data_IF_824588602127
#
_entry.id   IF_824588602127
#
_cell.length_a   1.000
_cell.length_b   1.000
_cell.length_c   1.000
_cell.angle_alpha   90.00
_cell.angle_beta   90.00
_cell.angle_gamma   90.00
#
_symmetry.space_group_name_H-M   'P 1'
#
loop_
_entity.id
_entity.type
_entity.pdbx_description
1 polymer ?
#
# COMPACT_ATOMS: atom_id res chain seq x y z
N UNK A 1 -7.40 -32.22 -20.76
CA UNK A 1 -7.13 -31.15 -19.35
C UNK A 1 -6.69 -30.32 -19.67
N UNK A 2 -7.11 -28.75 -20.06
CA UNK A 2 -7.60 -27.64 -20.51
C UNK A 2 -6.63 -25.89 -19.73
N UNK A 3 -4.97 -26.75 -20.14
CA UNK A 3 -3.75 -25.65 -19.75
C UNK A 3 -4.73 -24.01 -20.15
N UNK A 4 -4.61 -23.38 -19.21
CA UNK A 4 -4.87 -21.77 -19.52
C UNK A 4 -3.70 -21.07 -18.99
N UNK A 5 -2.67 -20.75 -19.54
CA UNK A 5 -1.83 -20.03 -18.68
C UNK A 5 -2.18 -18.42 -18.60
N UNK A 6 -1.72 -17.74 -17.29
CA UNK A 6 -2.00 -16.48 -17.11
C UNK A 6 -0.70 -15.67 -17.43
N UNK A 7 -0.67 -14.47 -17.79
CA UNK A 7 0.52 -13.87 -17.71
C UNK A 7 0.11 -12.24 -17.96
N UNK A 8 1.12 -11.71 -16.58
CA UNK A 8 0.88 -10.17 -16.42
C UNK A 8 1.96 -9.55 -16.57
N UNK A 9 1.96 -8.25 -17.02
CA UNK A 9 3.24 -7.49 -17.28
C UNK A 9 2.92 -6.44 -16.91
N UNK A 10 3.49 -5.63 -15.76
CA UNK A 10 2.88 -4.28 -15.10
C UNK A 10 4.29 -3.71 -14.52
N UNK A 11 4.74 -2.67 -14.75
CA UNK A 11 5.69 -1.77 -14.09
C UNK A 11 5.78 -2.18 -12.64
N UNK A 12 4.43 -2.28 -12.03
CA UNK A 12 4.51 -2.09 -10.11
C UNK A 12 5.01 -3.86 -10.20
N UNK A 13 5.05 -4.56 -10.50
CA UNK A 13 5.65 -5.34 -10.26
C UNK A 13 6.73 -5.82 -9.92
N UNK A 14 7.99 -4.71 -10.37
CA UNK A 14 9.44 -4.08 -10.22
C UNK A 14 9.38 -4.20 -8.48
N UNK A 15 8.58 -3.33 -7.88
CA UNK A 15 8.54 -3.35 -6.68
C UNK A 15 7.67 -4.16 -5.48
N UNK A 16 7.90 -5.17 -6.43
CA UNK A 16 7.75 -6.88 -5.10
C UNK A 16 8.37 -6.39 -4.34
N UNK A 17 8.13 -6.73 -3.07
CA UNK A 17 9.45 -7.23 -1.63
C UNK A 17 9.16 -8.64 -1.32
N UNK A 18 10.18 -8.48 -0.02
CA UNK A 18 9.79 -9.85 0.28
C UNK A 18 8.81 -10.43 0.73
N UNK A 19 7.59 -9.45 1.34
CA UNK A 19 6.23 -10.42 1.73
C UNK A 19 5.66 -10.41 0.43
N UNK A 20 5.35 -9.88 -0.69
CA UNK A 20 5.15 -10.20 -1.90
C UNK A 20 5.41 -11.66 -2.38
N UNK A 21 6.75 -11.99 -2.25
CA UNK A 21 7.51 -12.74 -2.54
C UNK A 21 7.06 -14.25 -1.90
N UNK A 22 6.88 -13.90 -0.93
CA UNK A 22 6.54 -15.15 0.10
C UNK A 22 5.15 -15.59 0.39
N UNK A 23 4.36 -14.59 -0.43
CA UNK A 23 2.81 -14.67 -1.05
C UNK A 23 2.82 -15.59 -2.40
N UNK A 24 3.79 -15.47 -3.38
CA UNK A 24 3.69 -15.78 -4.04
C UNK A 24 4.14 -17.86 -4.13
N UNK A 25 5.26 -17.74 -3.45
CA UNK A 25 5.61 -19.37 -2.85
C UNK A 25 4.68 -20.17 -2.04
N UNK A 26 3.33 -19.14 -1.27
CA UNK A 26 2.38 -19.46 -0.28
C UNK A 26 1.44 -20.00 -1.68
N UNK A 27 0.92 -19.13 -2.87
CA UNK A 27 0.35 -19.34 -4.07
C UNK A 27 0.35 -20.99 -4.75
N UNK A 28 2.01 -21.40 -5.14
CA UNK A 28 2.18 -22.30 -5.58
C UNK A 28 2.41 -23.45 -5.24
N UNK A 29 2.27 -23.24 -3.45
CA UNK A 29 2.44 -24.74 -2.95
C UNK A 29 1.14 -25.06 -2.59
N UNK A 30 -0.27 -24.31 -2.28
CA UNK A 30 -1.27 -24.38 -2.24
C UNK A 30 -1.91 -24.70 -3.24
N UNK A 31 -1.81 -24.44 -4.78
CA UNK A 31 -2.56 -24.89 -6.05
C UNK A 31 -2.06 -25.71 -6.52
N UNK A 32 -0.40 -25.80 -6.40
CA UNK A 32 -0.02 -26.96 -7.07
C UNK A 32 0.28 -26.90 -8.83
N UNK A 33 0.67 -24.95 -9.11
CA UNK A 33 0.88 -24.65 -9.88
C UNK A 33 2.46 -24.02 -10.21
N UNK A 34 2.86 -23.33 -11.11
CA UNK A 34 4.50 -22.93 -11.37
C UNK A 34 3.83 -21.43 -11.29
N UNK A 35 5.01 -21.05 -10.78
CA UNK A 35 4.62 -18.84 -11.12
C UNK A 35 6.29 -18.52 -11.17
N UNK A 36 6.59 -17.95 -12.40
CA UNK A 36 7.74 -17.52 -12.96
C UNK A 36 7.53 -15.96 -12.58
N UNK A 37 8.57 -15.12 -12.46
CA UNK A 37 8.26 -13.57 -12.18
C UNK A 37 10.11 -13.18 -13.09
N UNK A 38 9.88 -12.51 -13.82
CA UNK A 38 10.81 -11.90 -14.37
C UNK A 38 10.76 -9.95 -13.85
N UNK A 39 11.65 -9.77 -12.80
CA UNK A 39 11.77 -8.64 -12.40
C UNK A 39 12.45 -7.50 -13.09
N UNK A 40 13.44 -7.89 -14.30
CA UNK A 40 14.04 -7.11 -15.59
C UNK A 40 12.81 -6.75 -16.46
N UNK A 41 12.17 -7.48 -16.68
CA UNK A 41 10.85 -6.94 -17.71
C UNK A 41 9.83 -7.73 -16.66
N UNK A 42 9.14 -6.64 -16.02
CA UNK A 42 7.93 -6.96 -14.54
C UNK A 42 7.14 -7.56 -15.19
N UNK A 43 7.35 -9.02 -15.10
CA UNK A 43 5.97 -10.12 -15.70
C UNK A 43 5.74 -10.83 -14.68
N UNK A 44 4.92 -12.02 -14.68
CA UNK A 44 4.49 -12.69 -13.93
C UNK A 44 3.80 -13.39 -14.82
N UNK A 45 4.44 -15.57 -14.95
CA UNK A 45 3.58 -16.03 -15.78
C UNK A 45 3.07 -17.10 -14.82
N UNK A 46 1.80 -17.72 -15.12
CA UNK A 46 1.48 -18.29 -13.98
C UNK A 46 1.17 -19.42 -15.12
N UNK A 47 1.57 -21.41 -14.61
CA UNK A 47 1.33 -22.50 -15.40
C UNK A 47 0.48 -22.90 -14.64
N UNK A 48 -0.33 -24.28 -14.87
CA UNK A 48 -1.31 -25.29 -14.06
C UNK A 48 -2.03 -25.43 -14.69
N UNK A 49 -3.64 -26.16 -14.03
CA UNK A 49 -4.51 -26.47 -14.21
C UNK A 49 -5.44 -25.39 -14.33
N UNK A 50 -6.92 -25.01 -14.76
CA UNK A 50 -7.19 -23.44 -15.74
C UNK A 50 -7.97 -23.20 -14.20
N UNK A 51 -8.76 -23.56 -13.26
CA UNK A 51 -9.18 -23.06 -12.01
C UNK A 51 -8.49 -23.04 -11.22
N UNK A 52 -7.20 -23.27 -11.28
CA UNK A 52 -5.95 -22.73 -10.01
C UNK A 52 -5.17 -21.81 -10.89
N UNK A 53 -5.19 -21.65 -11.52
CA UNK A 53 -4.74 -20.46 -12.47
C UNK A 53 -5.43 -19.45 -12.50
N UNK A 54 -6.80 -19.46 -12.44
CA UNK A 54 -7.44 -18.71 -12.40
C UNK A 54 -7.68 -18.02 -11.36
N UNK A 55 -7.62 -18.68 -9.72
CA UNK A 55 -7.80 -18.48 -8.42
C UNK A 55 -6.40 -17.42 -7.97
N UNK A 56 -5.14 -18.06 -9.10
CA UNK A 56 -4.09 -17.63 -8.86
C UNK A 56 -3.76 -16.55 -9.54
N UNK A 57 -4.06 -15.97 -10.47
CA UNK A 57 -4.34 -14.90 -10.87
C UNK A 57 -5.49 -13.45 -10.03
N UNK A 58 -6.53 -13.81 -10.09
CA UNK A 58 -7.07 -12.74 -8.66
C UNK A 58 -6.24 -12.34 -7.54
N UNK A 59 -5.30 -13.41 -7.08
CA UNK A 59 -4.43 -12.64 -6.14
C UNK A 59 -3.61 -12.06 -6.67
N UNK A 60 -2.72 -12.61 -7.98
CA UNK A 60 -1.31 -11.93 -8.32
C UNK A 60 -1.95 -10.19 -8.46
N UNK A 61 -2.98 -9.91 -9.08
CA UNK A 61 -4.08 -8.81 -9.50
C UNK A 61 -4.22 -7.79 -8.44
N UNK A 62 -4.77 -8.79 -7.48
CA UNK A 62 -4.39 -7.87 -6.15
C UNK A 62 -3.44 -7.19 -5.78
N UNK A 63 -2.33 -8.50 -5.57
CA UNK A 63 -1.06 -8.25 -4.72
C UNK A 63 -0.44 -6.73 -5.92
N UNK A 64 -0.42 -6.86 -7.60
CA UNK A 64 0.26 -5.89 -8.49
C UNK A 64 -0.61 -4.54 -7.93
N UNK A 65 -2.24 -4.25 -7.77
CA UNK A 65 -3.14 -3.31 -7.40
C UNK A 65 -2.53 -2.70 -6.09
N UNK A 66 -2.29 -3.41 -4.59
CA UNK A 66 -1.99 -2.56 -3.55
C UNK A 66 -0.67 -2.47 -3.48
N UNK A 67 0.50 -2.66 -3.97
CA UNK A 67 1.87 -2.30 -4.38
C UNK A 67 2.20 -0.95 -5.23
N UNK A 68 0.97 -1.16 -6.33
CA UNK A 68 0.86 0.00 -7.13
C UNK A 68 0.19 1.34 -6.34
N UNK A 69 -0.87 1.22 -5.28
CA UNK A 69 -1.69 2.17 -4.49
C UNK A 69 -0.34 2.38 -3.63
N UNK A 70 0.39 1.71 -2.63
CA UNK A 70 1.48 2.25 -2.19
C UNK A 70 2.05 3.01 -2.58
N UNK A 71 3.08 3.20 -3.63
CA UNK A 71 3.66 3.31 -4.36
C UNK A 71 2.84 4.57 -5.12
N UNK A 72 2.09 4.86 -5.16
CA UNK A 72 1.41 6.03 -5.62
C UNK A 72 1.46 7.13 -4.64
N UNK A 73 0.50 6.68 -3.58
CA UNK A 73 0.37 7.14 -2.26
C UNK A 73 2.11 7.62 -1.49
N UNK A 74 2.93 6.85 -2.01
CA UNK A 74 4.86 7.81 -1.74
C UNK A 74 4.73 8.63 -2.69
N UNK A 75 4.92 8.27 -3.86
CA UNK A 75 5.05 9.55 -4.49
C UNK A 75 4.52 10.66 -4.33
N UNK A 76 3.22 10.75 -3.80
CA UNK A 76 2.35 11.82 -3.66
C UNK A 76 2.58 12.63 -2.30
N UNK A 77 3.43 11.22 -1.33
CA UNK A 77 3.64 12.42 0.03
C UNK A 77 5.12 12.79 -0.03
N UNK A 78 5.94 12.42 -1.01
CA UNK A 78 6.97 12.96 -0.79
C UNK A 78 6.89 14.37 -1.84
N UNK A 79 6.04 14.27 -2.91
CA UNK A 79 5.55 16.01 -3.23
C UNK A 79 5.25 16.99 -2.67
N UNK A 80 3.95 16.27 -1.81
CA UNK A 80 3.27 17.35 -0.93
C UNK A 80 4.51 18.16 0.13
N UNK A 81 5.14 16.64 0.98
CA UNK A 81 6.44 17.00 1.90
C UNK A 81 7.21 18.27 1.38
N UNK A 82 7.38 18.47 0.02
CA UNK A 82 8.21 19.52 -0.52
C UNK A 82 7.48 21.00 -0.24
N UNK A 83 6.03 21.11 0.16
CA UNK A 83 5.34 22.12 -0.01
C UNK A 83 4.66 22.41 1.30
N UNK A 84 4.30 21.58 2.25
CA UNK A 84 3.22 21.36 3.23
C UNK A 84 3.99 20.26 4.51
N UNK A 85 4.10 20.95 5.61
CA UNK A 85 4.25 20.27 6.86
C UNK A 85 3.45 20.28 8.15
N UNK A 86 2.89 19.25 8.48
CA UNK A 86 1.88 19.34 9.43
C UNK A 86 2.78 18.87 10.57
N UNK A 87 2.49 19.54 11.85
CA UNK A 87 3.03 19.58 12.78
C UNK A 87 2.00 19.18 14.31
N UNK A 88 2.51 18.65 15.27
CA UNK A 88 2.35 17.86 16.52
C UNK A 88 2.91 18.81 17.68
N UNK A 89 2.29 19.70 18.56
CA UNK A 89 2.59 19.92 19.81
C UNK A 89 2.73 18.63 20.81
N UNK A 90 3.68 18.64 21.08
CA UNK A 90 3.77 17.47 22.60
C UNK A 90 4.64 18.57 23.69
N UNK A 91 4.28 18.66 24.56
CA UNK A 91 4.94 19.46 26.01
C UNK A 91 5.41 20.49 25.49
N UNK A 92 4.86 21.53 24.64
CA UNK A 92 5.70 22.96 24.11
C UNK A 92 6.64 22.74 23.27
N UNK A 93 6.68 21.09 22.52
CA UNK A 93 7.70 20.74 21.34
C UNK A 93 6.78 20.59 20.22
N UNK A 94 7.55 21.29 19.03
CA UNK A 94 6.73 20.70 17.83
C UNK A 94 7.13 19.69 16.87
N UNK A 95 6.92 18.57 16.74
CA UNK A 95 7.33 17.52 15.68
C UNK A 95 6.71 17.42 14.69
N UNK A 96 7.77 17.10 13.45
CA UNK A 96 6.97 16.56 12.44
C UNK A 96 6.42 15.23 12.18
N UNK A 97 5.34 15.39 11.69
CA UNK A 97 4.40 14.24 11.25
C UNK A 97 5.08 13.28 10.17
N UNK A 98 4.96 12.02 10.27
CA UNK A 98 6.07 10.83 9.03
C UNK A 98 5.07 11.27 7.88
N UNK A 99 5.81 11.72 6.20
CA UNK A 99 5.30 12.25 5.20
C UNK A 99 4.05 11.29 4.83
N UNK A 100 3.09 10.28 5.24
CA UNK A 100 2.55 9.31 4.63
C UNK A 100 1.39 9.55 5.98
N UNK A 101 1.94 10.37 6.87
CA UNK A 101 0.73 11.20 8.10
C UNK A 101 0.04 12.77 7.28
N UNK A 102 1.60 13.31 7.04
CA UNK A 102 1.44 14.63 6.92
C UNK A 102 0.27 14.41 5.53
N UNK A 103 0.57 13.61 4.63
CA UNK A 103 -0.43 13.32 3.04
C UNK A 103 -1.89 13.67 3.81
N UNK A 104 -1.87 12.61 4.85
CA UNK A 104 -3.39 12.20 4.68
C UNK A 104 -4.12 13.40 5.50
N UNK A 105 -3.32 14.04 6.75
CA UNK A 105 -3.98 15.02 7.13
C UNK A 105 -4.51 16.62 6.23
N UNK A 106 -3.55 16.36 5.56
CA UNK A 106 -3.74 17.29 4.40
C UNK A 106 -4.86 17.24 3.21
N UNK A 107 -4.74 15.82 2.78
CA UNK A 107 -5.96 15.64 2.11
C UNK A 107 -7.01 15.25 2.81
N UNK A 108 -7.54 15.21 4.48
CA UNK A 108 -8.69 15.58 4.99
C UNK A 108 -9.02 16.75 4.95
N UNK A 109 -7.92 17.76 5.28
CA UNK A 109 -8.11 18.92 5.53
C UNK A 109 -8.67 19.65 4.24
N UNK A 110 -8.43 19.10 2.89
CA UNK A 110 -8.72 19.45 1.87
C UNK A 110 -10.25 19.26 1.51
N UNK A 111 -10.28 17.91 1.83
CA UNK A 111 -11.89 17.41 1.80
C UNK A 111 -12.90 17.81 2.60
N UNK A 112 -12.28 18.50 3.58
CA UNK A 112 -13.20 19.16 4.62
C UNK A 112 -13.85 18.14 5.28
N UNK A 113 -12.96 17.01 6.13
CA UNK A 113 -13.32 16.05 6.88
C UNK A 113 -12.76 16.77 8.04
N UNK A 114 -13.84 16.81 9.14
CA UNK A 114 -14.19 17.28 10.73
C UNK A 114 -12.96 16.52 11.69
N UNK A 115 -13.19 15.27 11.40
CA UNK A 115 -11.76 14.40 11.79
C UNK A 115 -11.15 13.12 10.88
N UNK A 116 -9.63 12.83 11.53
CA UNK A 116 -9.22 12.19 10.70
C UNK A 116 -8.21 10.73 11.90
N UNK A 117 -8.14 10.04 11.76
CA UNK A 117 -7.14 9.31 12.78
C UNK A 117 -5.83 9.35 12.51
N UNK A 118 -4.72 9.16 12.78
CA UNK A 118 -3.31 9.36 13.22
C UNK A 118 -2.66 8.34 13.84
N UNK A 119 -1.75 7.98 13.65
CA UNK A 119 -0.53 7.24 14.85
C UNK A 119 0.42 8.13 15.28
N UNK A 120 0.47 8.58 16.42
CA UNK A 120 2.02 9.09 17.10
C UNK A 120 2.53 8.17 18.36
N UNK A 121 3.93 8.03 17.61
CA UNK A 121 4.73 7.76 19.26
C UNK A 121 3.61 6.09 19.01
N UNK A 122 3.62 5.29 18.51
CA UNK A 122 2.22 3.82 18.69
C UNK A 122 1.54 4.32 18.95
N UNK A 123 0.82 5.10 19.00
CA UNK A 123 -0.73 5.16 19.47
C UNK A 123 -1.42 5.83 18.86
N UNK A 124 -3.01 5.64 19.15
CA UNK A 124 -3.64 6.36 18.03
C UNK A 124 -4.51 7.14 18.51
N UNK A 125 -4.40 8.26 17.87
CA UNK A 125 -5.12 9.42 18.07
C UNK A 125 -6.18 10.46 16.80
N UNK A 126 -7.23 10.21 17.23
CA UNK A 126 -8.44 11.26 16.41
C UNK A 126 -7.86 13.10 16.23
N UNK A 127 -7.79 13.53 15.05
CA UNK A 127 -7.36 14.57 15.40
C UNK A 127 -8.59 15.69 14.90
N UNK A 128 -9.06 16.44 15.13
CA UNK A 128 -10.43 17.53 14.92
C UNK A 128 -9.85 18.64 13.92
N UNK A 129 -9.91 18.46 12.97
CA UNK A 129 -9.75 19.47 12.34
C UNK A 129 -9.82 20.22 12.05
N UNK A 130 -11.17 20.82 12.73
CA UNK A 130 -11.62 22.54 12.79
C UNK A 130 -10.97 22.88 14.24
N UNK A 131 -10.57 22.44 15.46
CA UNK A 131 -10.06 22.86 16.06
C UNK A 131 -8.33 22.42 16.71
N UNK A 132 -8.27 22.19 15.53
CA UNK A 132 -6.92 21.39 15.10
C UNK A 132 -6.19 20.80 16.60
N UNK A 133 -7.11 20.21 17.31
CA UNK A 133 -6.70 19.65 18.56
C UNK A 133 -6.89 17.76 18.17
N UNK A 134 -5.70 17.00 18.66
CA UNK A 134 -5.62 15.71 18.89
C UNK A 134 -6.28 15.07 20.28
N UNK A 135 -6.84 13.96 20.55
CA UNK A 135 -7.37 13.14 21.26
C UNK A 135 -7.06 11.81 21.15
N UNK A 136 -7.07 11.36 22.11
CA UNK A 136 -6.55 9.57 22.29
C UNK A 136 -8.12 9.24 21.58
N UNK A 137 -7.70 8.45 20.77
CA UNK A 137 -8.58 7.07 20.12
C UNK A 137 -9.08 6.29 21.28
N UNK A 138 -10.40 6.36 21.36
CA UNK A 138 -11.03 5.99 21.96
C UNK A 138 -11.48 4.07 21.50
#
# INVERSE_FOLDING_TARGET
KEQCPYTSEDEYIKYFDEKEYQKLKELQEKLNINIFLDNKRPLIKVLGISRDVMQARDEIEAMIKRVRLAKEQESRADCISEFIEWQYNDNNTFYRFDKITNLKLEDARREKKKTIDVKINHQHYTVNLNTYTATDAK
#
